data_IF_327935357185
#
_entry.id   IF_327935357185
#
_cell.length_a   1.000
_cell.length_b   1.000
_cell.length_c   1.000
_cell.angle_alpha   90.00
_cell.angle_beta   90.00
_cell.angle_gamma   90.00
#
_symmetry.space_group_name_H-M   'P 1'
#
loop_
_entity.id
_entity.type
_entity.pdbx_description
1 polymer ?
#
# COMPACT_ATOMS: atom_id res chain seq x y z
N UNK A 1 -2.76 -4.67 6.95
CA UNK A 1 -1.72 -6.06 7.63
C UNK A 1 -1.04 -6.33 6.15
N UNK A 2 -1.86 -7.08 4.77
CA UNK A 2 -1.30 -6.46 3.95
C UNK A 2 -0.37 -5.75 3.38
N UNK A 3 -0.52 -4.60 3.16
CA UNK A 3 0.61 -3.43 2.59
C UNK A 3 1.68 -3.53 3.29
N UNK A 4 1.57 -3.70 4.32
CA UNK A 4 2.96 -3.57 5.35
C UNK A 4 3.61 -4.64 4.97
N UNK A 5 3.11 -5.93 5.07
CA UNK A 5 3.80 -6.77 4.36
C UNK A 5 4.89 -7.14 3.21
N UNK A 6 3.79 -6.37 1.72
CA UNK A 6 4.42 -6.67 0.99
C UNK A 6 5.40 -5.07 0.51
N UNK A 7 5.32 -4.04 0.83
CA UNK A 7 5.95 -2.71 0.35
C UNK A 7 7.09 -2.24 1.37
N UNK A 8 6.78 -2.67 2.80
CA UNK A 8 7.57 -2.30 3.77
C UNK A 8 8.81 -2.90 3.69
N UNK A 9 10.43 -2.18 3.56
CA UNK A 9 11.84 -2.60 3.88
C UNK A 9 12.42 -1.93 5.14
N UNK A 10 12.56 -3.07 6.32
CA UNK A 10 12.73 -2.22 7.92
C UNK A 10 14.22 -1.22 7.71
N UNK A 11 15.02 -1.28 6.33
CA UNK A 11 15.85 -0.39 6.33
C UNK A 11 15.93 1.14 5.97
N UNK A 12 14.81 1.24 4.97
CA UNK A 12 13.95 2.40 3.94
C UNK A 12 13.09 3.16 5.23
N UNK A 13 12.16 1.76 5.25
CA UNK A 13 10.78 2.68 6.13
C UNK A 13 10.64 2.47 7.26
N UNK A 14 11.45 2.41 8.33
CA UNK A 14 11.36 2.14 9.56
C UNK A 14 11.70 3.41 9.93
N UNK A 15 10.97 4.23 10.65
CA UNK A 15 11.68 5.58 11.21
C UNK A 15 11.48 5.87 12.71
N UNK A 16 12.29 6.41 13.17
CA UNK A 16 12.42 6.98 14.69
C UNK A 16 11.80 8.74 14.67
N UNK A 17 11.26 9.12 15.44
CA UNK A 17 11.80 10.22 15.53
C UNK A 17 12.65 11.04 16.23
N UNK A 18 12.88 12.18 16.52
CA UNK A 18 13.89 12.75 16.67
C UNK A 18 14.34 12.53 18.56
N UNK A 19 13.25 12.19 18.83
CA UNK A 19 13.81 11.82 20.69
C UNK A 19 13.15 9.95 20.61
N UNK A 20 13.36 9.06 19.80
CA UNK A 20 13.64 7.42 19.83
C UNK A 20 12.54 7.63 20.54
N UNK A 21 11.05 8.42 21.10
CA UNK A 21 10.00 7.87 21.80
C UNK A 21 9.03 7.53 20.76
N UNK A 22 8.83 7.59 19.54
CA UNK A 22 7.95 6.98 18.00
C UNK A 22 8.27 6.21 17.01
N UNK A 23 7.52 5.63 16.59
CA UNK A 23 8.31 4.91 15.28
C UNK A 23 7.24 5.52 14.49
N UNK A 24 7.64 5.06 13.38
CA UNK A 24 6.78 5.52 11.69
C UNK A 24 7.32 4.67 11.32
N UNK A 25 6.40 3.29 10.02
CA UNK A 25 6.32 2.75 9.38
C UNK A 25 5.68 3.12 7.60
N UNK A 26 6.50 3.13 7.03
CA UNK A 26 6.85 3.99 5.55
C UNK A 26 6.01 2.29 5.14
N UNK A 27 4.68 2.53 4.60
CA UNK A 27 4.10 1.10 4.02
C UNK A 27 3.41 1.69 2.77
N UNK A 28 3.76 2.95 2.15
CA UNK A 28 2.82 3.61 1.19
C UNK A 28 4.01 2.50 -0.28
N UNK A 29 3.10 2.97 -1.40
CA UNK A 29 3.86 2.40 -2.56
C UNK A 29 4.93 3.11 -2.93
N UNK A 30 6.51 2.34 -3.03
CA UNK A 30 7.81 2.97 -3.18
C UNK A 30 7.81 3.64 -4.61
N UNK A 31 8.09 4.96 -4.49
CA UNK A 31 8.61 5.93 -5.88
C UNK A 31 9.93 5.18 -6.19
N UNK A 32 10.08 4.56 -7.71
CA UNK A 32 11.21 3.99 -7.96
C UNK A 32 12.40 5.01 -7.97
N UNK A 33 13.35 4.59 -7.53
CA UNK A 33 14.69 5.79 -7.78
C UNK A 33 16.05 4.99 -8.06
N UNK A 34 17.21 5.28 -8.45
CA UNK A 34 18.19 4.85 -7.87
C UNK A 34 19.50 6.13 -7.52
N UNK A 35 18.75 7.39 -7.12
CA UNK A 35 19.33 7.58 -5.81
C UNK A 35 19.29 7.62 -4.34
N UNK A 36 19.82 7.72 -3.65
CA UNK A 36 19.99 7.88 -2.43
C UNK A 36 20.58 6.60 -1.89
N UNK A 37 20.76 6.09 -0.08
CA UNK A 37 21.61 5.24 0.39
C UNK A 37 20.90 3.64 -0.32
N UNK A 38 19.83 3.38 -0.41
CA UNK A 38 19.29 2.21 -1.08
C UNK A 38 18.45 2.59 -2.38
N UNK A 39 18.83 1.86 -3.34
CA UNK A 39 17.86 1.38 -4.45
C UNK A 39 16.66 1.21 -4.04
N UNK A 40 15.62 1.48 -4.72
CA UNK A 40 13.84 1.54 -4.87
C UNK A 40 13.59 0.46 -6.09
N UNK A 41 13.32 -0.19 -6.32
CA UNK A 41 12.42 -0.86 -7.54
C UNK A 41 11.40 -0.05 -7.39
N UNK A 42 11.29 -0.80 -8.78
CA UNK A 42 9.42 -0.67 -9.22
C UNK A 42 8.47 -1.57 -8.34
N UNK A 43 7.01 -1.53 -7.74
CA UNK A 43 6.17 -2.04 -7.27
C UNK A 43 5.03 -2.52 -7.93
N UNK A 44 4.56 -3.76 -8.07
CA UNK A 44 3.94 -4.18 -9.54
C UNK A 44 2.47 -3.39 -8.67
N UNK A 45 1.66 -3.26 -10.42
CA UNK A 45 0.73 -2.80 -10.24
C UNK A 45 -0.41 -3.09 -9.40
N UNK A 46 -1.43 -2.61 -8.79
CA UNK A 46 -2.22 -2.85 -7.67
C UNK A 46 -3.58 -2.93 -8.55
N UNK A 47 -4.26 -4.68 -8.51
CA UNK A 47 -5.19 -4.99 -8.91
C UNK A 47 -6.21 -3.90 -8.30
N UNK A 48 -7.16 -3.06 -9.38
CA UNK A 48 -8.38 -2.62 -9.08
C UNK A 48 -9.86 -2.86 -9.83
N UNK A 49 -10.78 -2.85 -8.75
CA UNK A 49 -11.95 -3.44 -9.44
C UNK A 49 -12.13 -2.72 -10.75
N UNK A 50 -13.01 -3.23 -11.98
CA UNK A 50 -13.65 -2.49 -12.43
C UNK A 50 -15.14 -1.46 -11.71
N UNK A 51 -15.43 0.17 -11.79
CA UNK A 51 -16.16 0.32 -11.11
C UNK A 51 -17.91 0.11 -11.32
N UNK A 52 -17.93 -0.32 -12.88
CA UNK A 52 -19.28 -0.95 -13.39
C UNK A 52 -19.40 -2.28 -13.05
N UNK A 53 -18.21 -2.90 -12.42
CA UNK A 53 -18.77 -4.44 -12.22
C UNK A 53 -19.34 -4.09 -11.05
N UNK A 54 -18.07 -3.28 -9.96
CA UNK A 54 -18.53 -2.77 -8.73
C UNK A 54 -19.75 -2.33 -8.55
N UNK A 55 -20.74 -1.80 -9.51
CA UNK A 55 -22.01 -0.91 -9.57
C UNK A 55 -23.05 -2.35 -9.65
N UNK A 56 -22.44 -3.10 -10.40
CA UNK A 56 -23.27 -4.14 -10.95
C UNK A 56 -23.71 -5.24 -9.63
N UNK A 57 -22.77 -5.23 -9.50
CA UNK A 57 -22.32 -6.60 -7.94
C UNK A 57 -23.37 -5.70 -7.20
N UNK A 58 -23.11 -4.35 -6.59
CA UNK A 58 -23.58 -3.72 -5.34
C UNK A 58 -25.76 -3.66 -5.58
N UNK A 59 -25.88 -3.47 -6.74
CA UNK A 59 -26.85 -3.85 -7.58
C UNK A 59 -27.92 -5.13 -7.22
N UNK A 60 -26.96 -6.01 -7.50
CA UNK A 60 -27.17 -7.45 -7.23
C UNK A 60 -27.02 -7.38 -5.79
N UNK A 61 -26.39 -7.27 -4.79
CA UNK A 61 -26.25 -7.46 -3.38
C UNK A 61 -27.96 -7.02 -2.50
N UNK A 62 -28.32 -5.71 -3.49
CA UNK A 62 -29.68 -4.98 -2.76
C UNK A 62 -30.87 -5.73 -3.22
N UNK A 63 -30.70 -6.25 -4.51
CA UNK A 63 -31.68 -7.13 -4.78
C UNK A 63 -31.68 -8.43 -4.11
N UNK A 64 -31.23 -9.16 -3.72
CA UNK A 64 -30.73 -10.38 -2.77
C UNK A 64 -30.93 -10.33 -1.32
N UNK A 65 -30.69 -8.41 -0.88
CA UNK A 65 -30.68 -8.76 0.26
C UNK A 65 -30.03 -8.59 1.18
N UNK A 66 -28.55 -8.97 0.81
CA UNK A 66 -27.11 -9.33 1.01
C UNK A 66 -26.62 -8.23 1.39
#
# INVERSE_FOLDING_TARGET
>A
LWQLFCRFEVSRDFHFDEQRKRVAWDATAPIPSNEGPLPVRRWPAVTLHDPEVEEKVDAWMEREGL
#
